data_IF_602898120578
#
_entry.id   IF_602898120578
#
_cell.length_a   1.000
_cell.length_b   1.000
_cell.length_c   1.000
_cell.angle_alpha   90.00
_cell.angle_beta   90.00
_cell.angle_gamma   90.00
#
_symmetry.space_group_name_H-M   'P 1'
#
loop_
_entity.id
_entity.type
_entity.pdbx_description
1 polymer ?
#
# COMPACT_ATOMS: atom_id res chain seq x y z
N UNK A 1 -6.08 10.02 -13.83
CA UNK A 1 -6.76 8.78 -13.98
C UNK A 1 -7.01 8.75 -15.57
N UNK A 2 -6.09 8.04 -16.36
CA UNK A 2 -6.25 8.07 -17.98
C UNK A 2 -7.48 7.29 -17.92
N UNK A 3 -8.40 7.90 -18.71
CA UNK A 3 -9.50 6.79 -19.25
C UNK A 3 -9.43 6.03 -19.47
N UNK A 4 -9.65 4.96 -19.63
CA UNK A 4 -9.86 3.34 -20.59
C UNK A 4 -10.27 3.88 -21.78
N UNK A 5 -9.24 3.54 -22.78
CA UNK A 5 -9.87 3.48 -24.33
C UNK A 5 -11.16 2.66 -24.44
N UNK A 6 -11.77 3.72 -25.62
CA UNK A 6 -12.56 3.17 -25.59
C UNK A 6 -12.78 1.65 -26.21
N UNK A 7 -11.31 1.19 -26.99
CA UNK A 7 -11.66 0.21 -26.81
C UNK A 7 -11.37 -1.23 -25.83
N UNK A 8 -10.40 -0.40 -25.03
CA UNK A 8 -10.20 -1.07 -23.56
C UNK A 8 -11.41 -1.46 -22.82
N UNK A 9 -12.15 -0.53 -22.43
CA UNK A 9 -13.17 -0.58 -22.12
C UNK A 9 -14.23 -1.69 -22.40
N UNK A 10 -14.52 -1.75 -24.03
CA UNK A 10 -15.27 -2.52 -24.73
C UNK A 10 -14.98 -3.71 -24.44
N UNK A 11 -13.67 -4.10 -24.49
CA UNK A 11 -13.22 -5.55 -24.31
C UNK A 11 -13.41 -5.88 -22.91
N UNK A 12 -12.98 -5.21 -22.02
CA UNK A 12 -13.83 -5.48 -20.62
C UNK A 12 -15.10 -5.90 -20.43
N UNK A 13 -16.03 -4.79 -21.13
CA UNK A 13 -17.31 -5.27 -20.99
C UNK A 13 -17.85 -6.67 -21.58
N UNK A 14 -16.94 -7.24 -23.23
CA UNK A 14 -17.34 -8.06 -23.17
C UNK A 14 -16.40 -8.89 -22.85
N UNK A 15 -15.60 -9.01 -22.18
CA UNK A 15 -14.70 -10.30 -21.33
C UNK A 15 -15.42 -10.95 -19.95
N UNK A 16 -16.02 -9.81 -19.45
CA UNK A 16 -16.48 -9.73 -18.15
C UNK A 16 -18.62 -9.86 -18.19
N UNK A 17 -18.72 -9.37 -19.08
CA UNK A 17 -20.05 -9.40 -19.35
C UNK A 17 -21.17 -10.28 -19.09
N UNK A 18 -20.40 -11.48 -20.01
CA UNK A 18 -20.95 -13.03 -20.30
C UNK A 18 -20.84 -13.82 -18.42
N UNK A 19 -19.87 -13.54 -17.91
CA UNK A 19 -19.68 -14.39 -16.85
C UNK A 19 -20.62 -13.79 -15.53
N UNK A 20 -20.81 -12.37 -15.63
CA UNK A 20 -21.82 -12.05 -15.05
C UNK A 20 -23.10 -12.12 -15.27
N UNK A 21 -23.67 -12.43 -16.55
CA UNK A 21 -24.75 -12.88 -16.55
C UNK A 21 -24.93 -15.02 -16.28
N UNK A 22 -24.47 -15.21 -16.32
CA UNK A 22 -24.36 -16.53 -15.52
C UNK A 22 -24.82 -17.56 -16.79
N UNK A 23 -24.45 -17.04 -18.26
CA UNK A 23 -24.33 -17.71 -19.08
C UNK A 23 -23.07 -18.73 -19.26
N UNK A 24 -23.14 -20.09 -20.03
CA UNK A 24 -23.22 -21.46 -20.01
C UNK A 24 -21.69 -21.39 -20.41
N UNK A 25 -20.89 -22.22 -20.36
CA UNK A 25 -19.63 -22.86 -21.08
C UNK A 25 -19.42 -22.16 -22.42
N UNK A 26 -18.07 -21.67 -22.80
CA UNK A 26 -17.39 -20.99 -24.33
C UNK A 26 -17.97 -21.75 -24.95
N UNK A 27 -18.49 -21.32 -26.05
CA UNK A 27 -18.38 -21.44 -27.52
C UNK A 27 -17.36 -21.58 -28.32
N UNK A 28 -17.11 -22.97 -29.56
CA UNK A 28 -15.99 -22.97 -29.96
C UNK A 28 -15.42 -21.27 -30.34
N UNK A 29 -16.71 -20.71 -31.14
CA UNK A 29 -16.39 -19.14 -31.53
C UNK A 29 -15.79 -18.36 -30.63
N UNK A 30 -16.04 -18.41 -29.25
CA UNK A 30 -15.92 -17.78 -27.99
C UNK A 30 -14.58 -17.66 -27.58
N UNK A 31 -14.09 -18.37 -27.57
CA UNK A 31 -12.66 -18.95 -27.51
C UNK A 31 -11.42 -17.71 -27.98
N UNK A 32 -11.39 -18.30 -29.60
CA UNK A 32 -10.05 -17.12 -30.08
C UNK A 32 -10.46 -15.12 -29.82
N UNK A 33 -11.89 -15.17 -29.55
CA UNK A 33 -12.62 -13.43 -29.37
C UNK A 33 -11.48 -13.59 -27.92
N UNK A 34 -11.77 -14.01 -26.94
CA UNK A 34 -11.66 -14.35 -25.09
C UNK A 34 -9.87 -14.27 -25.44
N UNK A 35 -9.36 -14.77 -26.21
CA UNK A 35 -7.58 -15.26 -26.12
C UNK A 35 -7.47 -13.55 -26.87
N UNK A 36 -7.69 -13.45 -28.20
CA UNK A 36 -7.51 -11.69 -28.38
C UNK A 36 -7.65 -10.84 -27.39
N UNK A 37 -8.48 -10.97 -26.63
CA UNK A 37 -8.74 -9.60 -25.63
C UNK A 37 -7.99 -10.30 -24.29
N UNK A 38 -7.03 -11.04 -23.82
CA UNK A 38 -6.76 -11.41 -23.46
C UNK A 38 -5.05 -11.03 -23.77
N UNK A 39 -4.84 -11.06 -24.46
CA UNK A 39 -3.71 -10.73 -25.53
C UNK A 39 -3.43 -9.12 -25.68
N UNK A 40 -4.43 -8.36 -25.54
CA UNK A 40 -4.91 -6.72 -25.69
C UNK A 40 -4.53 -6.41 -24.20
N UNK A 41 -4.93 -7.45 -23.41
CA UNK A 41 -5.21 -7.10 -21.66
C UNK A 41 -3.71 -7.14 -21.35
N UNK A 42 -2.60 -7.84 -21.66
CA UNK A 42 -1.01 -8.44 -21.44
C UNK A 42 -0.33 -7.38 -22.00
N UNK A 43 -0.70 -6.69 -23.38
CA UNK A 43 -0.18 -5.67 -23.92
C UNK A 43 -0.17 -4.23 -23.70
N UNK A 44 -1.56 -3.96 -22.82
CA UNK A 44 -1.98 -2.84 -22.50
C UNK A 44 -1.03 -3.11 -20.49
N UNK A 45 -0.98 -4.29 -20.12
CA UNK A 45 -0.47 -4.17 -18.60
C UNK A 45 1.21 -3.74 -19.04
N UNK A 46 1.66 -4.85 -20.16
CA UNK A 46 3.22 -4.40 -20.31
C UNK A 46 3.48 -3.10 -20.49
N UNK A 47 3.02 -2.45 -21.62
CA UNK A 47 2.91 -0.83 -21.95
C UNK A 47 2.75 -0.28 -20.60
N UNK A 48 1.92 -0.55 -19.40
CA UNK A 48 2.07 0.57 -18.58
C UNK A 48 3.23 0.30 -17.35
N UNK A 49 3.71 -1.19 -17.59
CA UNK A 49 4.75 -1.24 -16.70
C UNK A 49 6.04 -0.25 -17.38
N UNK A 50 6.12 -0.53 -18.55
CA UNK A 50 7.75 0.02 -19.11
C UNK A 50 7.22 1.67 -19.06
N UNK A 51 6.28 1.80 -19.05
CA UNK A 51 5.87 3.76 -19.16
C UNK A 51 6.63 3.82 -17.29
N UNK A 52 6.28 2.97 -16.73
CA UNK A 52 6.46 3.55 -14.94
C UNK A 52 7.71 2.77 -14.92
N UNK A 53 8.54 2.26 -15.79
CA UNK A 53 9.79 1.53 -15.48
C UNK A 53 10.91 2.81 -14.98
N UNK A 54 11.23 3.94 -15.77
CA UNK A 54 12.08 5.24 -15.26
C UNK A 54 11.70 5.61 -14.14
N UNK A 55 10.26 5.51 -13.77
CA UNK A 55 9.79 5.92 -12.15
C UNK A 55 10.33 4.80 -11.40
N UNK A 56 10.30 3.57 -11.40
CA UNK A 56 10.60 2.38 -10.51
C UNK A 56 12.23 2.46 -10.38
N UNK A 57 13.04 3.15 -11.62
CA UNK A 57 14.42 3.14 -11.24
C UNK A 57 15.08 4.29 -10.85
N UNK A 58 14.19 5.73 -10.71
CA UNK A 58 14.33 6.90 -10.17
C UNK A 58 13.89 6.53 -8.29
N UNK A 59 12.77 5.95 -8.31
CA UNK A 59 12.50 5.34 -6.66
C UNK A 59 13.16 4.83 -5.85
N UNK A 60 13.82 3.82 -7.26
CA UNK A 60 14.52 2.57 -6.37
C UNK A 60 16.12 3.43 -6.07
N UNK A 61 16.47 4.40 -6.47
CA UNK A 61 17.78 4.82 -6.57
C UNK A 61 17.77 6.06 -5.38
N UNK A 62 16.25 6.86 -5.19
CA UNK A 62 16.08 7.92 -3.92
C UNK A 62 16.14 6.76 -2.77
N UNK A 63 15.26 5.61 -2.99
CA UNK A 63 15.31 4.70 -1.12
C UNK A 63 16.68 4.35 -1.07
N UNK A 64 17.08 4.83 -0.29
CA UNK A 64 18.46 4.89 0.81
C UNK A 64 18.11 3.29 1.04
N UNK A 65 18.87 2.25 1.42
CA UNK A 65 18.38 0.98 1.72
C UNK A 65 18.17 0.75 2.99
N UNK A 66 16.60 0.79 3.13
CA UNK A 66 15.53 1.07 4.12
C UNK A 66 15.37 -0.59 4.64
N UNK A 67 16.42 -0.91 5.62
CA UNK A 67 16.43 -2.32 5.75
C UNK A 67 16.12 -1.38 7.43
N UNK A 68 15.16 -2.83 8.10
CA UNK A 68 14.95 -2.46 9.90
C UNK A 68 16.20 -2.88 9.87
N UNK A 69 16.72 -2.24 10.77
CA UNK A 69 18.12 -2.86 12.08
C UNK A 69 17.49 -4.19 13.22
N UNK A 70 16.58 -3.81 13.17
CA UNK A 70 15.31 -4.74 14.14
C UNK A 70 14.84 -5.47 13.34
N UNK A 71 14.59 -6.85 13.54
CA UNK A 71 13.80 -7.71 13.54
C UNK A 71 12.09 -7.71 13.89
N UNK A 72 10.95 -7.19 13.55
CA UNK A 72 9.78 -7.24 13.92
C UNK A 72 9.33 -8.65 13.53
N UNK A 73 7.88 -8.52 14.36
CA UNK A 73 7.58 -10.04 14.00
C UNK A 73 7.18 -10.26 12.50
N UNK A 74 6.88 -11.53 11.87
CA UNK A 74 6.79 -11.98 10.56
C UNK A 74 5.99 -11.13 9.77
N UNK A 75 4.66 -10.53 10.41
CA UNK A 75 3.61 -10.63 9.54
C UNK A 75 3.94 -8.67 9.37
N UNK A 76 4.73 -7.97 10.48
CA UNK A 76 4.72 -6.38 10.21
C UNK A 76 6.12 -6.39 9.50
N UNK A 77 7.23 -7.37 9.17
CA UNK A 77 8.07 -7.53 8.22
C UNK A 77 7.31 -7.85 6.90
N UNK A 78 6.60 -8.83 6.78
CA UNK A 78 6.16 -8.83 5.58
C UNK A 78 5.24 -7.76 5.01
N UNK A 79 4.68 -7.17 5.87
CA UNK A 79 3.71 -5.83 5.28
C UNK A 79 4.38 -4.83 4.85
N UNK A 80 5.66 -4.59 5.55
CA UNK A 80 6.79 -3.42 5.32
C UNK A 80 7.26 -4.03 3.50
N UNK A 81 7.34 -5.11 3.57
CA UNK A 81 7.98 -5.41 2.16
C UNK A 81 7.00 -5.01 0.64
N UNK A 82 5.77 -5.66 0.97
CA UNK A 82 5.03 -5.09 0.59
C UNK A 82 4.57 -3.66 0.04
N UNK A 83 4.96 -3.20 1.32
CA UNK A 83 4.64 -1.10 1.62
C UNK A 83 5.92 -0.81 0.26
N UNK A 84 7.05 -0.99 0.86
CA UNK A 84 7.99 -0.86 0.01
C UNK A 84 8.04 -1.26 -1.85
N UNK A 85 7.62 -2.31 -2.34
CA UNK A 85 7.09 -2.53 -3.71
C UNK A 85 5.73 -2.16 -3.91
N UNK A 86 4.71 -1.69 -3.36
CA UNK A 86 3.85 -0.56 -3.63
C UNK A 86 4.68 0.50 -3.96
N UNK A 87 5.31 1.32 -3.04
CA UNK A 87 5.88 2.59 -3.85
C UNK A 87 6.93 2.38 -4.59
N UNK A 88 7.92 1.15 -5.07
CA UNK A 88 9.10 1.05 -5.80
C UNK A 88 7.82 1.19 -7.45
N UNK A 89 6.65 0.30 -7.65
CA UNK A 89 5.96 0.36 -8.39
C UNK A 89 4.74 1.36 -8.74
N UNK A 90 5.08 2.54 -7.86
CA UNK A 90 4.14 3.88 -7.49
C UNK A 90 3.05 3.51 -7.23
N UNK A 91 2.06 2.21 -6.26
CA UNK A 91 1.15 2.38 -6.47
C UNK A 91 1.13 3.30 -4.77
N UNK A 92 1.12 4.12 -4.50
CA UNK A 92 1.46 5.43 -3.77
C UNK A 92 0.17 4.72 -2.84
N UNK A 93 -1.06 4.77 -3.36
CA UNK A 93 -2.24 4.75 -2.12
C UNK A 93 -2.20 2.97 -1.32
N UNK A 94 -1.93 2.25 -2.44
CA UNK A 94 -1.73 0.98 -1.87
C UNK A 94 -0.48 0.87 -0.90
N UNK A 95 0.70 1.64 -1.00
CA UNK A 95 1.90 2.15 0.41
C UNK A 95 1.05 2.75 1.41
N UNK A 96 0.69 3.54 1.49
CA UNK A 96 0.45 4.53 2.64
C UNK A 96 -1.04 3.12 3.23
N UNK A 97 -1.98 2.64 2.35
CA UNK A 97 -2.65 1.71 3.61
C UNK A 97 -1.49 0.99 4.13
N UNK A 98 -0.84 0.26 3.79
CA UNK A 98 -0.04 -0.91 4.19
C UNK A 98 0.93 0.02 5.16
N UNK A 99 1.43 0.77 5.17
CA UNK A 99 1.98 1.60 6.39
C UNK A 99 0.89 1.89 7.15
N UNK A 100 -0.12 2.38 7.32
CA UNK A 100 -0.96 2.51 8.29
C UNK A 100 -1.45 0.60 8.70
N UNK A 101 -1.50 0.31 8.18
CA UNK A 101 -1.76 -1.34 8.77
C UNK A 101 -0.42 -2.08 9.53
N UNK A 102 0.80 -1.59 9.35
CA UNK A 102 2.21 -1.86 10.10
C UNK A 102 1.79 -1.29 11.82
N UNK A 103 1.74 -0.11 11.33
CA UNK A 103 1.51 0.99 12.23
C UNK A 103 0.91 0.31 13.17
N UNK A 104 -0.51 0.05 12.78
CA UNK A 104 -1.23 -0.40 13.69
C UNK A 104 -1.11 -1.55 14.63
N UNK A 105 -0.48 -2.45 13.44
CA UNK A 105 -0.03 -4.03 13.90
C UNK A 105 1.00 -3.93 15.15
N UNK A 106 1.98 -3.05 14.71
CA UNK A 106 3.30 -2.46 15.46
C UNK A 106 2.64 -2.32 17.20
N UNK A 107 1.63 -1.43 17.21
CA UNK A 107 1.24 -0.90 18.35
C UNK A 107 0.75 -1.82 18.65
N UNK A 108 -0.59 -3.02 18.24
CA UNK A 108 -1.22 -3.32 19.08
C UNK A 108 -0.02 -4.37 20.01
N UNK A 109 1.02 -5.13 19.38
CA UNK A 109 1.85 -6.13 19.38
C UNK A 109 2.48 -5.75 20.78
N UNK A 110 3.20 -4.20 20.92
CA UNK A 110 4.05 -3.86 21.53
C UNK A 110 3.52 -2.61 22.75
N UNK A 111 2.68 -1.93 22.61
CA UNK A 111 1.84 -1.48 23.52
C UNK A 111 0.90 -1.56 24.06
N UNK A 112 -0.10 -2.51 23.54
CA UNK A 112 -1.61 -3.37 24.85
C UNK A 112 -1.37 -4.43 23.77
N UNK A 113 -0.58 -5.40 24.02
CA UNK A 113 -0.86 -7.22 23.44
C UNK A 113 -1.63 -7.72 24.33
N UNK A 114 -2.68 -7.09 25.24
CA UNK A 114 -3.73 -7.85 25.85
C UNK A 114 -5.14 -6.88 25.26
N UNK A 115 -5.04 -6.40 24.51
CA UNK A 115 -6.53 -5.35 24.37
C UNK A 115 -7.18 -5.74 23.62
N UNK A 116 -8.54 -6.58 24.09
CA UNK A 116 -9.63 -7.12 23.62
C UNK A 116 -10.16 -6.54 22.64
N UNK A 117 -9.93 -4.83 22.55
CA UNK A 117 -10.87 -3.98 22.72
C UNK A 117 -10.68 -3.32 21.02
N UNK A 118 -11.11 -2.66 20.30
CA UNK A 118 -11.38 -2.06 19.06
C UNK A 118 -10.77 -0.54 19.70
N UNK A 119 -9.32 -0.60 20.00
CA UNK A 119 -8.82 0.66 20.37
C UNK A 119 -8.72 1.40 18.69
N UNK A 120 -8.86 2.74 18.42
CA UNK A 120 -8.35 3.36 17.15
C UNK A 120 -6.66 3.82 17.52
N UNK A 121 -6.42 4.06 16.35
CA UNK A 121 -5.18 4.81 16.02
C UNK A 121 -4.70 5.51 16.76
N UNK A 122 -5.16 6.43 17.12
CA UNK A 122 -4.87 6.99 17.64
C UNK A 122 -4.78 7.16 19.62
N UNK A 123 -5.49 6.51 19.47
CA UNK A 123 -5.73 5.95 21.20
C UNK A 123 -4.31 5.00 21.43
N UNK A 124 -4.14 4.05 20.91
CA UNK A 124 -2.54 3.59 20.16
C UNK A 124 -1.93 3.65 20.42
N UNK A 125 -1.63 4.89 19.80
CA UNK A 125 -0.41 5.72 19.72
C UNK A 125 -0.47 7.16 20.94
N UNK A 126 -1.66 7.30 21.47
CA UNK A 126 -1.58 7.86 23.21
C UNK A 126 -0.94 6.91 24.05
N UNK A 127 -1.10 5.36 23.99
CA UNK A 127 -0.95 4.38 24.97
C UNK A 127 0.47 4.74 25.03
N UNK A 128 1.38 4.25 23.43
CA UNK A 128 2.46 4.23 23.29
C UNK A 128 3.42 5.65 23.87
N UNK A 129 2.96 6.58 23.96
CA UNK A 129 3.47 7.66 24.18
C UNK A 129 3.09 7.83 26.18
N UNK A 130 2.29 7.20 26.86
CA UNK A 130 2.00 7.22 28.31
C UNK A 130 3.30 6.12 28.12
N UNK A 131 3.51 4.99 27.89
CA UNK A 131 4.23 3.44 27.95
C UNK A 131 5.91 4.07 28.00
N UNK A 132 6.44 5.61 26.95
CA UNK A 132 7.67 6.17 26.66
C UNK A 132 7.88 5.07 25.74
N UNK A 133 7.16 4.11 24.80
CA UNK A 133 7.33 3.57 23.52
C UNK A 133 7.94 4.56 22.57
N UNK A 134 6.92 5.87 22.43
CA UNK A 134 6.97 6.94 21.09
C UNK A 134 7.89 7.76 22.13
N UNK A 135 9.00 8.33 21.84
CA UNK A 135 9.34 9.84 22.11
C UNK A 135 9.65 10.98 21.27
N UNK A 136 10.20 12.34 21.68
CA UNK A 136 10.63 12.92 20.22
C UNK A 136 9.95 13.30 19.19
N UNK A 137 10.15 13.18 17.91
CA UNK A 137 9.19 13.06 17.41
C UNK A 137 8.55 12.16 16.72
N UNK A 138 8.47 10.76 17.12
CA UNK A 138 7.85 9.95 16.69
C UNK A 138 6.22 9.65 17.11
N UNK A 139 5.71 9.97 17.85
CA UNK A 139 4.34 10.14 17.77
C UNK A 139 3.74 11.18 16.27
N UNK A 140 4.63 12.26 15.82
CA UNK A 140 4.27 12.94 14.87
C UNK A 140 4.24 12.04 14.03
N UNK A 141 5.49 11.27 14.08
CA UNK A 141 5.27 10.68 12.35
C UNK A 141 4.54 9.47 12.54
N UNK A 142 4.03 8.97 13.25
CA UNK A 142 2.76 7.92 14.13
C UNK A 142 1.48 8.56 13.02
N UNK A 143 1.54 9.49 13.86
CA UNK A 143 0.36 10.41 13.47
C UNK A 143 0.32 10.52 11.87
N UNK A 144 1.20 10.87 11.63
CA UNK A 144 1.45 11.69 10.32
C UNK A 144 1.02 10.06 9.48
N UNK A 145 1.50 9.04 9.31
CA UNK A 145 1.15 7.61 9.05
C UNK A 145 -0.14 7.53 9.13
N UNK A 146 -0.63 7.30 10.18
CA UNK A 146 -2.04 7.08 10.39
C UNK A 146 -3.34 8.18 9.36
N UNK A 147 -2.67 9.61 9.15
CA UNK A 147 -3.66 10.10 8.46
C UNK A 147 -3.59 10.07 7.17
N UNK A 148 -2.34 9.83 6.72
CA UNK A 148 -2.26 9.29 5.28
C UNK A 148 -2.69 8.32 4.95
N UNK A 149 -2.73 7.08 5.70
CA UNK A 149 -3.70 5.70 5.35
C UNK A 149 -5.16 6.09 5.79
N UNK A 150 -5.43 6.30 6.36
CA UNK A 150 -6.91 7.00 6.90
C UNK A 150 -8.21 7.55 5.76
N UNK A 151 -6.98 8.69 4.89
CA UNK A 151 -6.64 9.73 3.42
C UNK A 151 -6.82 8.62 1.88
N UNK A 152 -6.13 7.55 2.28
CA UNK A 152 -5.84 6.43 1.78
C UNK A 152 -7.20 5.53 1.02
N UNK A 153 -7.51 5.22 2.49
CA UNK A 153 -8.59 4.76 2.71
C UNK A 153 -10.20 4.97 2.14
N UNK A 154 -10.48 6.33 2.70
CA UNK A 154 -11.57 6.60 2.71
C UNK A 154 -11.99 8.01 2.04
N UNK A 155 -11.10 8.40 0.99
CA UNK A 155 -10.74 10.01 0.56
C UNK A 155 -9.58 9.77 -0.56
N UNK A 156 -9.96 8.77 -1.68
CA UNK A 156 -8.42 8.51 -2.64
C UNK A 156 -8.20 9.74 -3.25
N UNK A 157 -9.47 10.32 -3.77
CA UNK A 157 -9.04 11.53 -4.56
C UNK A 157 -8.41 12.33 -3.89
N UNK A 158 -8.87 12.91 -2.37
CA UNK A 158 -7.81 13.65 -1.93
C UNK A 158 -6.32 13.49 -1.72
N UNK A 159 -6.23 11.58 -1.41
CA UNK A 159 -5.09 11.40 -1.09
C UNK A 159 -4.38 11.94 -2.38
N UNK A 160 -4.73 11.45 -3.61
CA UNK A 160 -3.93 12.04 -4.81
C UNK A 160 -3.72 13.20 -4.68
N UNK A 161 -4.39 14.10 -4.46
CA UNK A 161 -4.20 15.54 -4.43
C UNK A 161 -3.14 16.01 -3.13
N UNK A 162 -3.11 15.33 -2.30
CA UNK A 162 -2.19 16.00 -1.04
C UNK A 162 -1.12 15.23 -0.61
N UNK A 163 -0.98 14.02 -1.42
CA UNK A 163 0.36 13.83 -1.54
C UNK A 163 0.80 13.31 -2.90
N UNK A 164 2.07 13.44 -2.81
CA UNK A 164 3.30 13.59 -4.20
C UNK A 164 3.82 11.67 -3.99
N UNK A 165 4.79 11.71 -4.82
CA UNK A 165 5.84 10.47 -4.53
C UNK A 165 6.62 10.82 -3.37
N UNK A 166 6.84 11.82 -3.85
CA UNK A 166 8.09 12.63 -1.80
C UNK A 166 6.97 12.21 -0.66
N UNK A 167 5.80 13.02 -1.08
CA UNK A 167 5.32 12.95 0.84
C UNK A 167 5.13 11.15 0.86
N UNK A 168 4.39 10.51 0.04
CA UNK A 168 4.37 8.64 0.15
C UNK A 168 5.90 8.09 0.38
N UNK A 169 7.26 8.30 0.04
CA UNK A 169 8.48 8.27 0.55
C UNK A 169 8.57 8.60 2.14
N UNK A 170 7.92 10.20 2.49
CA UNK A 170 8.05 10.38 3.75
C UNK A 170 7.12 9.79 4.81
N UNK A 171 5.93 9.27 4.72
CA UNK A 171 5.23 8.23 4.97
C UNK A 171 5.87 6.87 4.83
N UNK A 172 6.82 6.49 4.39
CA UNK A 172 7.13 4.69 4.55
C UNK A 172 8.27 5.11 4.94
N UNK A 173 9.48 6.28 5.18
CA UNK A 173 10.13 6.37 5.78
C UNK A 173 9.65 7.13 7.73
N UNK A 174 8.73 7.65 7.42
CA UNK A 174 8.25 7.82 9.11
C UNK A 174 7.60 6.57 9.70
N UNK A 175 7.06 5.47 9.07
CA UNK A 175 6.96 4.06 8.95
C UNK A 175 7.89 3.25 9.99
N UNK A 176 8.82 3.33 8.95
CA UNK A 176 10.34 2.62 9.45
C UNK A 176 10.96 3.42 11.05
N UNK A 177 10.99 5.07 10.84
CA UNK A 177 11.29 5.27 12.37
C UNK A 177 10.88 4.85 13.74
N UNK A 178 9.41 4.76 13.38
CA UNK A 178 8.04 4.72 14.72
C UNK A 178 8.86 3.12 14.93
N UNK A 179 8.90 2.03 13.70
CA UNK A 179 8.78 0.45 14.03
C UNK A 179 10.10 0.43 15.16
N UNK A 180 11.75 1.41 14.16
CA UNK A 180 12.66 1.22 14.62
C UNK A 180 13.14 1.52 16.26
N UNK A 181 11.77 2.39 16.77
CA UNK A 181 11.71 2.80 18.30
C UNK A 181 10.80 2.07 19.13
N UNK A 182 9.98 1.04 18.56
CA UNK A 182 9.21 0.22 19.04
C UNK A 182 9.65 -0.83 19.73
N UNK A 183 10.09 -1.42 18.16
CA UNK A 183 11.25 -2.77 18.67
C UNK A 183 12.86 -2.64 19.06
N UNK A 184 13.19 -1.43 19.32
CA UNK A 184 14.32 -1.29 20.48
C UNK A 184 13.93 -1.87 21.13
N UNK A 185 15.24 -2.71 21.51
CA UNK A 185 15.03 -3.41 23.10
C UNK A 185 15.62 -2.40 23.97
N UNK A 186 14.79 -2.76 25.05
CA UNK A 186 15.84 -1.73 26.32
C UNK A 186 17.12 -2.35 26.60
N UNK A 187 17.59 -1.17 26.66
CA UNK A 187 19.14 -1.07 26.84
C UNK A 187 19.42 -1.90 28.55
#
# INVERSE_FOLDING_TARGET
MDELTPETREALGNAFGPIAAGQNAPTPESVPKAKSQLDALDRYYAEEILEKLDGVVSRASALDRMGLEIVPNRRVQFLFEEAHRCYLYGFHLACAVFCRAILEGALKEIADPQSETNQSIHDMIAVAMEKSLLTDDRPRCARDVAKAGNKAIHDPEMFHRDYSAEGVEEVLTSTRKVLEELYRLPS
#
